data_IF_855235397468
#
_entry.id   IF_855235397468
#
_cell.length_a   1.000
_cell.length_b   1.000
_cell.length_c   1.000
_cell.angle_alpha   90.00
_cell.angle_beta   90.00
_cell.angle_gamma   90.00
#
_symmetry.space_group_name_H-M   'P 1'
#
loop_
_entity.id
_entity.type
_entity.pdbx_description
1 polymer ?
#
# COMPACT_ATOMS: atom_id res chain seq x y z
N UNK A 1 18.86 10.53 13.27
CA UNK A 1 18.35 11.36 11.81
C UNK A 1 17.59 10.37 11.83
N UNK A 2 16.25 10.85 11.57
CA UNK A 2 14.79 10.09 11.44
C UNK A 2 15.11 9.89 9.68
N UNK A 3 14.96 8.50 9.27
CA UNK A 3 15.10 8.20 7.84
C UNK A 3 13.94 7.80 7.59
N UNK A 4 13.82 7.70 6.10
CA UNK A 4 12.27 7.04 5.34
C UNK A 4 12.66 6.33 3.81
N UNK A 5 12.34 5.38 3.62
CA UNK A 5 11.67 5.24 2.36
C UNK A 5 10.24 4.82 1.76
N UNK A 6 10.14 5.47 0.76
CA UNK A 6 9.14 5.38 0.07
C UNK A 6 9.22 4.10 -1.19
N UNK A 7 8.01 3.32 -1.24
CA UNK A 7 8.28 2.17 -2.56
C UNK A 7 6.90 2.27 -2.77
N UNK A 8 7.10 3.05 -4.60
CA UNK A 8 5.91 3.04 -5.35
C UNK A 8 6.16 1.51 -6.49
N UNK A 9 6.63 0.76 -6.47
CA UNK A 9 7.19 -0.20 -6.93
C UNK A 9 5.79 -1.61 -7.07
N UNK A 10 5.54 -2.14 -8.60
CA UNK A 10 4.40 -2.54 -8.39
C UNK A 10 4.38 -2.97 -10.06
N UNK A 11 3.89 -3.95 -10.46
CA UNK A 11 4.19 -5.08 -11.45
C UNK A 11 3.72 -4.25 -12.67
N UNK A 12 4.49 -4.55 -13.49
CA UNK A 12 3.86 -3.81 -14.95
C UNK A 12 2.99 -4.91 -15.40
N UNK A 13 1.66 -4.48 -15.87
CA UNK A 13 0.43 -5.17 -16.71
C UNK A 13 0.83 -6.17 -17.86
N UNK A 14 0.77 -7.15 -17.63
CA UNK A 14 1.11 -8.40 -18.48
C UNK A 14 2.59 -8.89 -18.55
N UNK A 15 3.43 -8.76 -17.34
CA UNK A 15 4.12 -8.94 -16.78
C UNK A 15 4.77 -10.32 -16.82
N UNK A 16 5.06 -11.33 -16.49
CA UNK A 16 5.55 -12.47 -15.71
C UNK A 16 5.25 -12.43 -14.18
N UNK A 17 4.44 -13.69 -13.61
CA UNK A 17 4.19 -13.56 -11.97
C UNK A 17 6.08 -13.08 -11.67
N UNK A 18 6.60 -12.16 -11.03
CA UNK A 18 7.74 -12.48 -9.80
C UNK A 18 7.54 -11.90 -8.71
N UNK A 19 8.17 -11.90 -7.83
CA UNK A 19 8.55 -12.00 -6.15
C UNK A 19 9.15 -10.58 -6.21
N UNK A 20 8.49 -9.06 -7.22
CA UNK A 20 9.26 -7.90 -7.14
C UNK A 20 9.51 -7.28 -5.44
N UNK A 21 8.12 -6.99 -5.87
CA UNK A 21 7.33 -6.28 -4.27
C UNK A 21 7.94 -6.97 -3.07
N UNK A 22 7.16 -8.42 -2.90
CA UNK A 22 8.14 -8.90 -1.36
C UNK A 22 9.75 -8.66 -1.12
N UNK A 23 9.89 -9.44 -1.93
CA UNK A 23 11.90 -9.25 -2.43
C UNK A 23 12.39 -7.89 -2.37
N UNK A 24 12.14 -6.90 -2.66
CA UNK A 24 12.44 -5.52 -2.53
C UNK A 24 12.00 -5.20 -1.15
N UNK A 25 11.01 -5.09 -0.50
CA UNK A 25 10.30 -5.02 0.55
C UNK A 25 11.19 -5.35 2.01
N UNK A 26 11.43 -7.14 1.68
CA UNK A 26 12.45 -8.01 2.23
C UNK A 26 13.82 -7.26 2.11
N UNK A 27 14.51 -6.37 1.56
CA UNK A 27 15.63 -6.12 1.38
C UNK A 27 15.96 -4.86 2.02
N UNK A 28 14.53 -4.23 2.33
CA UNK A 28 14.38 -2.75 3.03
C UNK A 28 14.00 -2.88 4.36
N UNK A 29 13.27 -3.84 4.61
CA UNK A 29 13.31 -4.81 6.23
C UNK A 29 14.50 -4.83 6.69
N UNK A 30 15.39 -5.56 6.11
CA UNK A 30 16.85 -5.96 6.52
C UNK A 30 17.63 -4.73 6.74
N UNK A 31 17.58 -3.53 6.08
CA UNK A 31 18.67 -2.74 6.13
C UNK A 31 17.89 -1.78 7.29
N UNK A 32 16.52 -1.65 7.42
CA UNK A 32 15.36 -0.80 8.54
C UNK A 32 15.57 -1.45 9.99
N UNK A 33 15.96 -2.84 10.26
CA UNK A 33 15.54 -3.83 11.34
C UNK A 33 17.13 -2.73 12.54
N UNK A 34 16.64 -2.93 13.39
CA UNK A 34 17.27 -2.05 14.95
C UNK A 34 17.13 -0.83 14.62
N UNK A 35 16.95 0.02 13.21
CA UNK A 35 17.09 1.35 13.19
C UNK A 35 15.78 2.26 13.87
N UNK A 36 16.05 2.59 14.82
CA UNK A 36 14.97 3.72 15.41
C UNK A 36 14.30 4.76 14.67
N UNK A 37 13.24 5.17 14.54
CA UNK A 37 12.79 5.85 13.88
C UNK A 37 12.67 6.36 12.37
N UNK A 38 12.84 5.16 11.91
CA UNK A 38 13.39 4.77 10.72
C UNK A 38 12.13 4.19 9.72
N UNK A 39 10.98 4.90 9.07
CA UNK A 39 9.82 4.82 8.73
C UNK A 39 9.95 4.12 7.11
N UNK A 40 8.75 3.57 6.82
CA UNK A 40 8.66 2.39 5.51
C UNK A 40 7.41 2.58 4.87
N UNK A 41 6.97 3.31 3.66
CA UNK A 41 5.50 3.54 3.30
C UNK A 41 5.89 2.42 2.01
N UNK A 42 5.05 1.97 2.12
CA UNK A 42 4.58 1.26 0.59
C UNK A 42 3.12 1.24 0.46
N UNK A 43 3.52 1.67 -1.36
CA UNK A 43 2.03 1.87 -2.23
C UNK A 43 1.79 0.30 -2.70
N UNK A 44 0.76 0.27 -2.31
CA UNK A 44 0.30 -1.07 -2.67
C UNK A 44 -1.12 -0.86 -3.67
N UNK A 45 -2.08 -1.84 -3.07
CA UNK A 45 -4.00 -1.71 -4.13
C UNK A 45 -4.82 -1.93 -3.02
N UNK A 46 -5.61 -1.76 -3.45
CA UNK A 46 -7.02 -2.00 -2.34
C UNK A 46 -7.95 -3.17 -2.26
N UNK A 47 -7.16 -4.06 -3.43
CA UNK A 47 -7.28 -5.11 -3.19
C UNK A 47 -6.56 -6.31 -2.11
N UNK A 48 -5.59 -5.68 -1.87
CA UNK A 48 -4.51 -6.12 -0.91
C UNK A 48 -5.18 -6.44 0.75
N UNK A 49 -4.83 -7.68 1.53
CA UNK A 49 -4.94 -7.96 2.40
C UNK A 49 -3.82 -6.97 3.89
N UNK A 50 -4.33 -6.71 4.53
CA UNK A 50 -3.28 -6.33 5.57
C UNK A 50 -4.20 -5.45 6.80
N UNK A 51 -3.55 -5.48 7.88
CA UNK A 51 -3.76 -4.75 9.16
C UNK A 51 -4.07 -3.67 9.35
N UNK A 52 -5.15 -3.19 10.34
CA UNK A 52 -6.26 -3.94 10.27
C UNK A 52 -7.24 -4.11 9.49
N UNK A 53 -7.62 -5.59 9.06
CA UNK A 53 -8.50 -6.22 8.20
C UNK A 53 -9.89 -6.82 9.25
N UNK A 54 -10.42 -6.05 9.49
CA UNK A 54 -11.22 -6.50 9.88
C UNK A 54 -13.05 -6.59 8.89
N UNK A 55 -12.54 -5.94 7.36
CA UNK A 55 -13.59 -5.43 6.73
C UNK A 55 -13.90 -6.18 5.33
N UNK A 56 -15.09 -6.59 4.73
CA UNK A 56 -15.32 -6.98 3.00
C UNK A 56 -15.07 -6.61 2.00
N UNK A 57 -13.81 -5.75 1.70
CA UNK A 57 -13.57 -4.88 0.67
C UNK A 57 -13.68 -5.55 -0.53
N UNK A 58 -13.56 -7.17 -0.28
CA UNK A 58 -13.95 -7.67 -1.79
C UNK A 58 -15.02 -8.40 -2.12
N UNK A 59 -16.00 -8.14 -1.01
CA UNK A 59 -17.62 -7.94 -1.23
C UNK A 59 -18.38 -6.65 -1.99
N UNK A 60 -17.49 -5.61 -2.44
CA UNK A 60 -17.95 -4.11 -2.38
C UNK A 60 -17.51 -3.93 -4.07
N UNK A 61 -16.66 -4.73 -4.52
CA UNK A 61 -16.03 -5.26 -6.08
C UNK A 61 -16.88 -6.30 -6.48
N UNK A 62 -16.89 -6.15 -7.87
CA UNK A 62 -17.60 -6.99 -9.07
C UNK A 62 -16.26 -7.97 -8.87
N UNK A 63 -15.72 -8.50 -7.86
CA UNK A 63 -14.52 -9.09 -7.51
C UNK A 63 -14.13 -10.14 -8.35
N UNK A 64 -15.38 -10.65 -9.64
CA UNK A 64 -15.03 -11.35 -10.99
C UNK A 64 -14.05 -10.70 -11.76
N UNK A 65 -14.35 -9.58 -12.25
CA UNK A 65 -13.58 -8.89 -12.86
C UNK A 65 -11.67 -8.47 -12.78
N UNK A 66 -11.54 -8.40 -11.36
CA UNK A 66 -10.51 -7.40 -10.78
C UNK A 66 -9.38 -8.51 -11.05
N UNK A 67 -10.10 -10.08 -10.22
CA UNK A 67 -9.75 -11.40 -10.11
C UNK A 67 -8.72 -12.16 -11.33
N UNK A 68 -10.08 -11.53 -12.21
CA UNK A 68 -9.36 -12.50 -13.63
C UNK A 68 -8.68 -11.52 -14.29
N UNK A 69 -8.47 -10.41 -14.34
CA UNK A 69 -7.59 -9.70 -14.88
C UNK A 69 -6.07 -9.38 -14.34
N UNK A 70 -6.14 -9.42 -13.16
CA UNK A 70 -5.15 -9.16 -12.00
C UNK A 70 -4.22 -9.88 -11.81
N UNK A 71 -4.59 -11.39 -11.99
CA UNK A 71 -4.56 -11.99 -11.30
C UNK A 71 -2.81 -12.36 -11.52
N UNK A 72 -2.17 -12.86 -10.25
CA UNK A 72 -0.81 -13.28 -10.10
C UNK A 72 -0.02 -11.73 -9.92
N UNK A 73 -0.27 -11.04 -9.97
CA UNK A 73 0.05 -9.24 -9.65
C UNK A 73 -0.33 -8.93 -8.33
N UNK A 74 -1.06 -9.51 -7.57
CA UNK A 74 -2.07 -9.33 -6.23
C UNK A 74 -1.60 -10.06 -5.12
N UNK A 75 -0.76 -11.60 -6.08
CA UNK A 75 -0.11 -12.46 -4.90
C UNK A 75 1.01 -12.15 -4.63
N UNK A 76 1.92 -11.26 -5.16
CA UNK A 76 3.55 -10.66 -4.86
C UNK A 76 3.30 -9.24 -3.75
N UNK A 77 1.82 -8.88 -4.30
CA UNK A 77 1.58 -7.98 -2.92
C UNK A 77 0.99 -8.08 -1.91
N UNK A 78 0.33 -9.13 -2.03
CA UNK A 78 -0.10 -9.96 -0.55
C UNK A 78 1.38 -10.39 0.04
N UNK A 79 1.84 -10.89 -0.29
CA UNK A 79 3.58 -11.56 0.16
C UNK A 79 3.76 -10.39 0.81
N UNK A 80 4.28 -8.95 -0.09
CA UNK A 80 4.64 -7.95 0.50
C UNK A 80 4.11 -7.41 1.97
N UNK A 81 2.58 -7.48 2.15
CA UNK A 81 2.19 -7.45 3.29
C UNK A 81 2.49 -8.37 4.28
N UNK A 82 2.59 -9.91 4.10
CA UNK A 82 2.81 -10.20 5.05
C UNK A 82 4.17 -10.41 5.32
N UNK A 83 5.30 -10.45 4.56
CA UNK A 83 6.56 -9.83 5.11
C UNK A 83 6.09 -8.91 6.35
N UNK A 84 6.05 -7.55 5.77
CA UNK A 84 5.64 -6.36 6.24
C UNK A 84 5.34 -6.60 7.80
N UNK A 85 3.75 -7.38 8.40
CA UNK A 85 2.60 -7.49 8.96
C UNK A 85 3.72 -8.65 10.28
N UNK A 86 4.88 -9.22 9.91
CA UNK A 86 5.94 -10.48 10.33
C UNK A 86 7.30 -9.02 10.63
N UNK A 87 7.63 -8.14 10.12
CA UNK A 87 8.65 -7.46 10.54
C UNK A 87 8.10 -6.72 12.02
N UNK A 88 9.70 -6.32 12.97
CA UNK A 88 9.69 -5.45 13.77
C UNK A 88 9.49 -3.65 13.18
N UNK A 89 9.75 -3.54 11.82
CA UNK A 89 10.05 -1.77 10.79
C UNK A 89 8.56 -1.43 11.11
N UNK A 90 8.83 0.22 11.30
CA UNK A 90 7.82 0.67 11.30
C UNK A 90 6.82 1.53 9.95
N UNK A 91 6.20 0.39 8.83
CA UNK A 91 5.55 0.39 8.00
C UNK A 91 4.66 1.38 7.97
N UNK A 92 3.98 1.80 6.91
CA UNK A 92 1.89 1.87 6.87
C UNK A 92 2.44 0.88 5.00
N UNK A 93 1.07 0.86 4.74
CA UNK A 93 0.86 0.09 3.80
C UNK A 93 -0.08 0.69 2.90
N UNK A 94 -0.16 2.09 2.19
CA UNK A 94 -1.22 2.93 1.34
C UNK A 94 -2.06 1.70 0.40
N UNK A 95 -3.02 1.54 0.13
CA UNK A 95 -4.57 0.96 -0.41
C UNK A 95 -4.60 2.19 -1.28
N UNK A 96 -4.44 2.20 -2.31
CA UNK A 96 -5.33 3.11 -3.40
C UNK A 96 -6.38 2.36 -4.09
N UNK A 97 -7.35 2.90 -4.46
CA UNK A 97 -8.01 2.35 -5.36
C UNK A 97 -7.91 2.81 -7.02
N UNK A 98 -8.66 3.11 -7.69
CA UNK A 98 -8.42 3.82 -8.98
C UNK A 98 -7.69 4.49 -8.87
N UNK A 99 -6.50 4.77 -9.71
CA UNK A 99 -5.47 6.23 -10.02
C UNK A 99 -5.79 7.18 -11.42
N UNK A 100 -5.88 7.96 -11.05
CA UNK A 100 -5.82 9.36 -12.13
C UNK A 100 -4.71 10.03 -11.99
N UNK A 101 -4.82 10.40 -13.90
CA UNK A 101 -3.54 11.56 -13.79
C UNK A 101 -4.16 13.44 -14.14
N UNK A 102 -5.32 13.17 -13.31
CA UNK A 102 -5.90 14.44 -13.03
C UNK A 102 -5.99 15.15 -11.96
N UNK A 103 -5.65 16.93 -12.06
CA UNK A 103 -4.99 17.39 -11.16
C UNK A 103 -5.53 17.16 -9.65
N UNK A 104 -4.74 17.29 -8.43
CA UNK A 104 -5.06 17.16 -7.15
C UNK A 104 -6.48 17.50 -6.47
N UNK A 105 -7.35 16.68 -6.12
CA UNK A 105 -8.84 17.26 -5.26
C UNK A 105 -8.89 17.99 -4.16
N UNK A 106 -7.09 17.41 -3.44
CA UNK A 106 -6.48 18.08 -1.60
C UNK A 106 -7.68 17.42 -0.90
N UNK A 107 -8.53 16.70 -0.77
CA UNK A 107 -9.22 16.21 -0.02
C UNK A 107 -9.08 14.62 0.14
N UNK A 108 -7.96 14.51 0.40
CA UNK A 108 -7.81 12.62 0.63
C UNK A 108 -8.52 12.70 1.77
N UNK A 109 -9.21 11.28 1.67
CA UNK A 109 -10.15 10.17 2.81
C UNK A 109 -9.07 9.14 2.93
N UNK A 110 -8.54 9.01 4.67
CA UNK A 110 -8.09 7.69 4.74
C UNK A 110 -8.80 6.90 5.96
N UNK A 111 -9.07 5.75 6.02
CA UNK A 111 -9.15 4.69 6.96
C UNK A 111 -8.75 3.16 6.79
N UNK A 112 -8.55 3.03 8.02
CA UNK A 112 -7.36 1.59 8.55
C UNK A 112 -7.98 0.60 7.86
N UNK A 113 -9.85 0.36 7.86
CA UNK A 113 -10.35 -0.46 7.47
C UNK A 113 -11.57 -1.03 7.15
N UNK A 114 -11.85 0.43 6.50
CA UNK A 114 -13.13 1.00 5.43
C UNK A 114 -12.24 1.33 3.75
N UNK A 115 -12.91 0.86 2.80
CA UNK A 115 -12.82 2.04 1.65
C UNK A 115 -13.55 3.30 1.62
N UNK A 116 -13.00 4.04 1.69
CA UNK A 116 -12.99 5.38 1.69
C UNK A 116 -13.51 6.07 0.07
N UNK A 117 -13.47 5.37 -0.72
CA UNK A 117 -13.84 5.58 -1.88
C UNK A 117 -13.18 5.30 -3.25
N UNK A 118 -13.62 5.45 -4.54
CA UNK A 118 -13.40 4.59 -5.91
C UNK A 118 -12.01 5.16 -6.86
N UNK A 119 -11.52 6.05 -6.36
CA UNK A 119 -10.30 6.90 -6.97
C UNK A 119 -9.67 7.63 -6.38
N UNK A 120 -8.20 8.33 -6.77
CA UNK A 120 -7.52 9.62 -6.42
C UNK A 120 -6.72 8.97 -7.44
N UNK A 121 -6.38 10.72 -7.47
CA UNK A 121 -5.44 11.58 -8.24
C UNK A 121 -3.48 10.86 -7.85
N UNK A 122 -3.17 10.63 -9.03
CA UNK A 122 -1.31 10.34 -8.23
C UNK A 122 -0.61 11.37 -7.66
N UNK A 123 -1.20 12.89 -7.50
CA UNK A 123 -0.77 13.91 -7.17
C UNK A 123 -0.96 13.78 -5.59
N UNK A 124 -1.77 13.92 -5.37
CA UNK A 124 -3.25 13.54 -3.79
C UNK A 124 -2.70 12.15 -2.99
N UNK A 125 -2.09 10.92 -3.82
CA UNK A 125 -1.30 9.51 -3.17
C UNK A 125 -0.45 10.01 -2.84
N UNK A 126 0.92 10.57 -4.13
CA UNK A 126 2.44 11.24 -3.43
C UNK A 126 2.45 11.81 -1.95
N UNK A 127 1.56 13.08 -2.22
CA UNK A 127 1.44 14.01 -0.89
C UNK A 127 1.34 12.70 0.11
N UNK A 128 -0.25 11.89 0.13
CA UNK A 128 -0.35 11.35 1.24
C UNK A 128 0.73 10.07 1.72
N UNK A 129 1.44 9.93 0.85
CA UNK A 129 2.41 8.67 1.01
C UNK A 129 3.82 9.74 1.85
N UNK A 130 4.06 10.75 1.24
CA UNK A 130 5.22 11.44 1.97
C UNK A 130 4.46 11.95 3.38
N UNK A 131 3.16 12.49 3.48
CA UNK A 131 2.89 12.83 4.71
C UNK A 131 3.10 11.41 5.84
N UNK A 132 2.81 10.28 5.85
CA UNK A 132 3.17 9.30 5.95
C UNK A 132 4.23 8.94 6.42
N UNK A 133 5.45 9.65 5.99
CA UNK A 133 7.06 9.27 6.87
C UNK A 133 7.44 9.69 7.96
N UNK A 134 6.19 10.51 8.58
CA UNK A 134 6.26 11.13 9.18
C UNK A 134 5.07 11.21 10.23
N UNK A 135 4.06 11.13 9.73
CA UNK A 135 2.48 10.75 10.54
C UNK A 135 2.87 9.38 11.24
N UNK A 136 2.59 9.22 12.73
CA UNK A 136 2.27 8.11 13.23
C UNK A 136 0.86 7.38 13.33
N UNK A 137 -0.14 7.90 12.43
CA UNK A 137 -1.75 7.89 12.52
C UNK A 137 -1.70 6.03 12.07
N UNK A 138 -0.71 5.87 11.01
CA UNK A 138 -1.23 4.51 10.24
C UNK A 138 0.46 3.56 10.75
N UNK A 139 1.02 4.05 11.68
CA UNK A 139 1.95 2.77 12.15
C UNK A 139 1.74 1.45 12.35
N UNK A 140 2.28 0.40 11.58
CA UNK A 140 1.98 -0.98 11.26
C UNK A 140 0.58 -1.09 10.64
N UNK A 141 -0.20 -0.08 9.65
CA UNK A 141 -0.98 -0.06 9.74
C UNK A 141 -1.53 -0.46 8.19
N UNK A 142 -2.32 -0.72 7.55
CA UNK A 142 -2.64 -0.83 5.89
C UNK A 142 -3.48 0.24 5.33
N UNK A 143 -3.65 1.95 5.76
CA UNK A 143 -5.21 2.32 5.30
C UNK A 143 -5.16 2.43 3.75
N UNK A 144 -6.74 2.46 3.61
CA UNK A 144 -7.26 2.91 2.70
C UNK A 144 -6.98 4.32 2.43
N UNK A 145 -6.88 4.65 1.00
CA UNK A 145 -7.40 6.14 0.37
C UNK A 145 -7.83 6.57 -0.67
N UNK A 146 -8.64 7.65 -0.63
CA UNK A 146 -9.52 8.41 -1.68
C UNK A 146 -9.37 9.76 -2.11
N UNK A 147 -9.71 10.27 -3.10
CA UNK A 147 -9.70 11.57 -3.19
C UNK A 147 -11.46 11.86 -3.50
#
# INVERSE_FOLDING_TARGET
AAAAAISALGPRGGSQPVPLCATASGHVIEVASGRTGFRYVVISAAGVKGPPDTTSFLARLPSRIIRALLGTTYLDKDAEATVLAASSVDWVLIRPPGLTDGPPRGNVKSDATQATGGRISRDDLARFAVLMTTDPTYVRQSPFVAG
#
